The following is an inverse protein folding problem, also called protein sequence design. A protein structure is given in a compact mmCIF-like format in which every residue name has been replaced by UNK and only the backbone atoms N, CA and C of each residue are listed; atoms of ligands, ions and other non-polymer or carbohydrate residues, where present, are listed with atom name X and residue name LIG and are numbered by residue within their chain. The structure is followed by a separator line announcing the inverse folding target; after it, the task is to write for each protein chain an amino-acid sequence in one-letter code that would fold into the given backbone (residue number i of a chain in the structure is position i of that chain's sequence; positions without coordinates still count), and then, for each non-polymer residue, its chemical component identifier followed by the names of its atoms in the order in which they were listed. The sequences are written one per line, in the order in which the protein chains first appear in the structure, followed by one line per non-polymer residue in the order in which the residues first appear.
data_IF_842307591857
#
_entry.id   IF_842307591857
#
_cell.length_a   1.000
_cell.length_b   1.000
_cell.length_c   1.000
_cell.angle_alpha   90.00
_cell.angle_beta   90.00
_cell.angle_gamma   90.00
#
_symmetry.space_group_name_H-M   'P 1'
#
loop_
_entity.id
_entity.type
_entity.pdbx_description
1 polymer ?
#
# COMPACT_ATOMS: atom_id res chain seq x y z
N UNK A 1 -0.73 8.37 -19.03
CA UNK A 1 -1.52 8.60 -17.83
C UNK A 1 -2.43 9.64 -18.14
N UNK A 2 -1.61 10.37 -18.05
CA UNK A 2 -1.84 11.86 -17.74
C UNK A 2 -3.34 12.54 -18.73
N UNK A 3 -3.05 12.17 -19.84
CA UNK A 3 -3.95 12.60 -20.93
C UNK A 3 -4.70 11.73 -20.93
N UNK A 4 -4.93 10.08 -20.61
CA UNK A 4 -6.10 9.53 -20.38
C UNK A 4 -7.18 9.83 -19.27
N UNK A 5 -6.10 10.27 -17.79
CA UNK A 5 -6.81 10.39 -16.87
C UNK A 5 -7.74 12.01 -17.22
N UNK A 6 -6.85 12.65 -18.73
CA UNK A 6 -7.91 13.81 -19.01
C UNK A 6 -8.91 13.79 -19.64
N UNK A 7 -9.12 12.85 -20.02
CA UNK A 7 -10.03 12.49 -20.90
C UNK A 7 -11.07 11.59 -20.18
N UNK A 8 -10.99 10.97 -19.76
CA UNK A 8 -11.85 10.49 -18.75
C UNK A 8 -12.57 11.29 -17.54
N UNK A 9 -11.77 12.15 -17.09
CA UNK A 9 -12.31 13.16 -16.51
C UNK A 9 -13.34 14.34 -17.29
N UNK A 10 -13.03 14.26 -18.85
CA UNK A 10 -13.84 15.62 -19.75
C UNK A 10 -15.14 14.52 -20.06
N UNK A 11 -15.22 13.30 -20.34
CA UNK A 11 -16.28 12.53 -20.12
C UNK A 11 -17.20 12.47 -19.15
N UNK A 12 -16.77 12.56 -17.89
CA UNK A 12 -17.91 13.04 -16.43
C UNK A 12 -18.24 14.22 -16.94
N UNK A 13 -17.44 15.21 -16.83
CA UNK A 13 -17.90 16.84 -16.85
C UNK A 13 -19.12 16.66 -18.07
N UNK A 14 -18.93 16.39 -19.14
CA UNK A 14 -19.69 16.81 -20.07
C UNK A 14 -21.02 15.32 -19.73
N UNK A 15 -20.96 14.35 -19.62
CA UNK A 15 -22.42 13.79 -18.96
C UNK A 15 -22.77 14.51 -17.75
N UNK A 16 -22.49 15.71 -17.24
CA UNK A 16 -23.59 16.31 -16.27
C UNK A 16 -23.33 16.20 -15.15
N UNK A 17 -22.04 15.03 -14.56
CA UNK A 17 -22.22 14.31 -13.34
C UNK A 17 -21.34 15.34 -12.22
N UNK A 18 -20.69 16.28 -12.49
CA UNK A 18 -20.00 17.01 -11.90
C UNK A 18 -19.26 18.62 -11.96
N UNK A 19 -19.35 19.58 -11.54
CA UNK A 19 -18.21 20.83 -11.17
C UNK A 19 -16.91 20.87 -12.47
N UNK A 20 -16.92 21.56 -13.03
CA UNK A 20 -15.60 22.12 -13.61
C UNK A 20 -14.74 22.20 -12.46
N UNK A 21 -14.83 23.35 -11.77
CA UNK A 21 -14.10 23.31 -10.20
C UNK A 21 -13.33 22.57 -9.39
N UNK A 22 -14.35 21.26 -9.60
CA UNK A 22 -13.33 19.76 -9.22
C UNK A 22 -12.36 19.17 -10.57
N UNK A 23 -12.50 19.59 -11.49
CA UNK A 23 -11.42 18.77 -13.04
C UNK A 23 -10.25 18.18 -12.26
N UNK A 24 -9.57 19.04 -11.48
CA UNK A 24 -7.81 18.49 -10.92
C UNK A 24 -8.01 17.45 -10.11
N UNK A 25 -8.91 17.99 -9.18
CA UNK A 25 -9.62 16.21 -8.01
C UNK A 25 -9.95 14.96 -9.33
N UNK A 26 -10.88 14.59 -10.14
CA UNK A 26 -11.17 13.98 -10.63
C UNK A 26 -10.13 13.80 -12.26
N UNK A 27 -9.04 14.26 -12.24
CA UNK A 27 -7.77 14.34 -13.12
C UNK A 27 -6.84 13.39 -12.38
N UNK A 28 -6.38 13.81 -10.82
CA UNK A 28 -5.57 13.28 -9.84
C UNK A 28 -6.38 11.86 -9.32
N UNK A 29 -7.71 11.42 -9.40
CA UNK A 29 -8.16 10.10 -8.83
C UNK A 29 -7.92 9.78 -10.10
N UNK A 30 -8.72 10.03 -11.26
CA UNK A 30 -8.19 8.83 -12.36
C UNK A 30 -6.85 8.13 -12.53
N UNK A 31 -5.84 9.24 -12.68
CA UNK A 31 -4.30 9.16 -12.97
C UNK A 31 -4.18 8.15 -11.65
N UNK A 32 -4.30 8.16 -10.54
CA UNK A 32 -3.90 7.41 -9.34
C UNK A 32 -4.41 5.78 -9.45
N UNK A 33 -5.66 6.08 -9.82
CA UNK A 33 -6.53 4.61 -10.50
C UNK A 33 -6.13 3.79 -10.95
N UNK A 34 -5.86 4.97 -12.48
CA UNK A 34 -5.12 4.06 -13.81
C UNK A 34 -3.42 3.14 -13.10
N UNK A 35 -3.04 4.23 -12.42
CA UNK A 35 -1.57 3.64 -12.01
C UNK A 35 -1.40 2.07 -11.17
N UNK A 36 -2.86 2.78 -10.26
CA UNK A 36 -2.84 1.36 -9.34
C UNK A 36 -3.30 0.07 -9.98
N UNK A 37 -4.09 0.23 -10.74
CA UNK A 37 -4.85 -0.68 -11.79
C UNK A 37 -3.58 -0.91 -13.41
N UNK A 38 -2.76 -0.97 -13.34
CA UNK A 38 -1.17 -0.95 -14.35
C UNK A 38 -0.63 -1.87 -13.30
N UNK A 39 -0.04 -1.16 -11.98
CA UNK A 39 0.07 -2.04 -10.99
C UNK A 39 -0.20 -3.54 -10.44
N UNK A 40 -1.41 -3.59 -10.01
CA UNK A 40 -1.97 -4.45 -9.84
C UNK A 40 -2.08 -5.70 -10.91
N UNK A 41 -1.94 -5.07 -12.15
CA UNK A 41 -1.95 -6.31 -13.38
C UNK A 41 -0.86 -6.88 -13.78
N UNK A 42 0.55 -5.84 -13.44
CA UNK A 42 2.08 -6.04 -13.71
C UNK A 42 2.07 -7.34 -12.67
N UNK A 43 1.51 -7.06 -11.49
CA UNK A 43 1.83 -7.75 -10.08
C UNK A 43 1.31 -9.50 -9.95
N UNK A 44 0.13 -9.10 -10.55
CA UNK A 44 -0.44 -10.47 -10.82
C UNK A 44 -0.20 -11.17 -12.17
N UNK A 45 0.50 -10.50 -13.10
CA UNK A 45 0.96 -11.57 -14.22
C UNK A 45 2.10 -12.02 -13.12
N UNK A 46 3.31 -11.04 -12.67
CA UNK A 46 3.93 -11.60 -12.07
C UNK A 46 4.46 -12.96 -11.05
N UNK A 47 2.93 -12.51 -10.15
CA UNK A 47 2.34 -13.67 -9.01
C UNK A 47 2.25 -15.29 -10.04
N UNK A 48 1.88 -15.34 -11.38
CA UNK A 48 1.77 -16.28 -11.68
C UNK A 48 2.85 -16.74 -12.38
N UNK A 49 3.72 -16.23 -13.21
CA UNK A 49 5.00 -16.28 -13.61
C UNK A 49 5.88 -17.08 -12.24
N UNK A 50 5.84 -16.29 -10.93
CA UNK A 50 6.57 -16.70 -10.27
C UNK A 50 5.72 -17.96 -9.19
N UNK A 51 4.68 -18.38 -9.54
CA UNK A 51 4.16 -19.55 -9.10
C UNK A 51 3.51 -19.32 -7.76
N UNK A 52 3.38 -18.08 -7.10
CA UNK A 52 3.45 -17.06 -6.11
C UNK A 52 1.85 -16.51 -5.55
N UNK A 53 0.77 -17.29 -5.95
CA UNK A 53 -0.16 -16.26 -6.31
C UNK A 53 -1.20 -16.43 -4.73
N UNK A 54 -0.85 -17.39 -4.03
CA UNK A 54 -1.68 -17.12 -2.68
C UNK A 54 -0.57 -15.72 -1.85
N UNK A 55 0.73 -16.05 -1.56
CA UNK A 55 1.56 -14.72 -1.14
C UNK A 55 1.39 -13.21 -1.78
N UNK A 56 1.18 -13.39 -3.38
CA UNK A 56 0.71 -11.93 -4.04
C UNK A 56 -0.40 -11.42 -3.29
N UNK A 57 -1.74 -12.23 -3.35
CA UNK A 57 -3.13 -11.67 -2.46
C UNK A 57 -3.11 -11.61 -1.07
N UNK A 58 -1.87 -12.48 -0.40
CA UNK A 58 -1.81 -11.75 1.13
C UNK A 58 -1.02 -10.50 0.85
N UNK A 59 -0.41 -10.34 0.06
CA UNK A 59 0.29 -8.94 -0.17
C UNK A 59 -0.39 -7.45 -0.34
N UNK A 60 -1.51 -8.05 -1.49
CA UNK A 60 -2.52 -6.87 -1.73
C UNK A 60 -3.28 -6.79 -0.90
N UNK A 61 -3.75 -7.83 0.13
CA UNK A 61 -4.79 -7.61 1.38
C UNK A 61 -3.83 -6.78 2.55
N UNK A 62 -2.39 -6.78 2.74
CA UNK A 62 -1.77 -6.32 3.64
C UNK A 62 -1.28 -4.84 3.07
N UNK A 63 -0.71 -4.57 2.07
CA UNK A 63 -0.14 -3.30 0.98
C UNK A 63 -1.52 -2.87 0.94
N UNK A 64 -2.64 -2.34 0.13
CA UNK A 64 -3.60 -1.55 -0.26
C UNK A 64 -4.15 -1.15 0.88
N UNK A 65 -4.84 -1.52 1.81
CA UNK A 65 -5.31 -0.88 3.04
C UNK A 65 -4.07 -0.63 4.06
N UNK A 66 -3.15 -0.79 4.04
CA UNK A 66 -2.08 0.18 4.55
C UNK A 66 -1.61 1.54 4.07
N UNK A 67 -2.00 1.48 2.69
CA UNK A 67 -1.57 2.32 1.84
C UNK A 67 -2.48 3.56 1.88
N UNK A 68 -4.14 3.21 1.95
CA UNK A 68 -4.73 3.89 2.19
C UNK A 68 -4.81 4.17 3.62
N UNK A 69 -4.60 3.84 4.63
CA UNK A 69 -4.94 4.19 5.62
C UNK A 69 -3.61 5.12 6.27
N UNK A 70 -2.40 4.67 5.93
CA UNK A 70 -1.37 5.51 6.83
C UNK A 70 -0.98 5.99 5.81
N UNK A 71 -1.13 6.09 4.17
CA UNK A 71 -0.29 6.69 3.46
C UNK A 71 0.90 6.10 2.94
N UNK A 72 1.92 7.17 2.80
CA UNK A 72 3.67 6.69 1.97
C UNK A 72 4.25 7.40 1.02
N UNK A 73 4.80 7.03 0.41
CA UNK A 73 5.97 7.60 -0.34
C UNK A 73 5.27 8.13 -1.72
N UNK A 74 4.88 9.24 -2.18
CA UNK A 74 4.59 9.79 -3.35
C UNK A 74 5.74 10.68 -4.11
N UNK A 75 5.92 9.89 -5.40
CA UNK A 75 6.71 10.66 -5.93
C UNK A 75 6.22 11.69 -6.89
N UNK A 76 6.91 13.14 -7.56
CA UNK A 76 6.63 13.84 -8.59
C UNK A 76 5.98 13.00 -9.85
N UNK A 77 6.60 11.86 -10.08
CA UNK A 77 6.07 11.49 -11.50
C UNK A 77 5.81 10.06 -10.74
N UNK A 78 4.11 10.01 -11.73
CA UNK A 78 3.42 8.30 -11.72
C UNK A 78 4.25 7.08 -11.87
N UNK A 79 5.01 7.46 -13.05
CA UNK A 79 6.17 6.23 -13.42
C UNK A 79 6.70 6.04 -12.46
N UNK A 80 7.16 6.85 -11.60
CA UNK A 80 8.44 5.95 -10.71
C UNK A 80 7.20 5.35 -9.28
N UNK A 81 6.17 6.14 -8.91
CA UNK A 81 5.37 5.31 -7.95
C UNK A 81 5.11 4.32 -8.77
N UNK A 82 4.74 3.30 -10.24
CA UNK A 82 4.22 2.65 -10.50
C UNK A 82 5.70 1.64 -10.36
N UNK A 83 6.92 2.06 -11.00
CA UNK A 83 8.19 1.29 -10.84
C UNK A 83 8.37 1.10 -9.41
N UNK A 84 8.02 1.87 -8.08
CA UNK A 84 8.13 1.23 -6.61
C UNK A 84 7.32 0.52 -6.15
N UNK A 85 6.57 0.62 -6.81
CA UNK A 85 5.43 -0.58 -6.09
C UNK A 85 5.43 -1.75 -7.02
N UNK A 86 6.12 -1.98 -8.15
CA UNK A 86 5.84 -3.13 -8.56
C UNK A 86 7.65 -3.50 -7.99
N UNK A 87 8.32 -2.81 -8.13
CA UNK A 87 9.65 -3.09 -7.00
C UNK A 87 9.44 -3.82 -5.62
N UNK A 88 8.67 -3.12 -5.24
CA UNK A 88 8.56 -3.37 -4.01
C UNK A 88 7.62 -4.88 -3.86
N UNK A 89 6.74 -5.69 -4.48
CA UNK A 89 6.00 -6.24 -4.88
C UNK A 89 7.01 -7.26 -4.96
N UNK A 90 7.63 -7.31 -6.05
CA UNK A 90 8.92 -8.19 -6.58
C UNK A 90 10.07 -8.80 -5.39
N UNK A 91 10.19 -8.10 -4.68
CA UNK A 91 10.80 -7.82 -3.57
C UNK A 91 10.80 -8.55 -2.13
N UNK A 92 9.05 -8.26 -2.40
CA UNK A 92 8.83 -9.09 -0.83
C UNK A 92 8.40 -10.64 -1.39
N UNK A 93 7.93 -10.88 -2.39
CA UNK A 93 7.87 -12.16 -3.11
C UNK A 93 9.06 -13.24 -3.34
N UNK A 94 10.31 -12.44 -3.40
CA UNK A 94 11.72 -12.62 -3.57
C UNK A 94 12.18 -12.89 -2.06
N UNK A 95 11.96 -11.79 -1.19
CA UNK A 95 12.35 -12.03 0.17
C UNK A 95 11.48 -12.67 0.84
N UNK A 96 10.20 -13.38 0.78
CA UNK A 96 10.28 -14.07 1.76
C UNK A 96 9.81 -15.66 1.21
N UNK A 97 10.74 -15.70 0.22
CA UNK A 97 10.79 -16.87 -0.19
C UNK A 97 12.39 -17.50 -0.19
N UNK A 98 13.29 -16.18 -0.09
CA UNK A 98 14.70 -16.73 0.38
C UNK A 98 15.25 -16.71 1.19
N UNK A 99 14.65 -15.90 2.19
CA UNK A 99 15.27 -15.15 3.14
C UNK A 99 14.04 -15.41 4.47
N UNK A 100 14.42 -16.22 5.49
CA UNK A 100 13.75 -16.86 6.50
C UNK A 100 14.42 -16.71 8.07
N UNK A 101 13.36 -16.23 8.58
CA UNK A 101 13.72 -16.12 10.26
C UNK A 101 12.94 -16.62 11.07
N UNK A 102 13.44 -16.88 12.55
CA UNK A 102 12.57 -18.18 13.23
C UNK A 102 11.22 -16.93 13.47
N UNK A 103 10.13 -17.74 13.31
CA UNK A 103 9.04 -16.88 13.61
C UNK A 103 8.74 -16.83 15.03
N UNK A 104 9.45 -16.52 15.72
CA UNK A 104 9.37 -15.63 17.24
C UNK A 104 10.02 -14.47 17.00
N UNK A 105 11.15 -14.39 15.99
CA UNK A 105 11.40 -13.21 16.08
C UNK A 105 10.82 -11.88 15.05
N UNK A 106 10.60 -13.03 14.07
CA UNK A 106 9.85 -12.19 12.93
C UNK A 106 8.46 -11.60 13.44
N UNK A 107 8.03 -12.74 14.48
CA UNK A 107 6.53 -12.02 15.36
C UNK A 107 6.83 -10.44 16.09
N UNK A 108 8.37 -10.78 16.61
CA UNK A 108 8.54 -9.50 17.93
C UNK A 108 8.82 -8.30 16.80
N UNK A 109 9.84 -8.59 15.80
CA UNK A 109 9.99 -7.19 15.35
C UNK A 109 8.33 -7.01 14.11
N UNK A 110 7.76 -7.96 14.01
CA UNK A 110 6.43 -7.58 13.09
C UNK A 110 5.40 -6.55 14.08
N UNK A 111 5.62 -6.88 15.35
CA UNK A 111 4.49 -6.10 16.50
C UNK A 111 5.59 -4.50 16.53
N UNK A 112 7.29 -4.46 16.52
CA UNK A 112 7.84 -3.29 16.78
C UNK A 112 7.39 -2.53 15.37
N UNK A 113 7.19 -3.29 14.13
CA UNK A 113 7.11 -2.22 12.62
C UNK A 113 5.78 -1.77 13.21
N UNK A 114 5.01 -2.41 13.63
CA UNK A 114 3.52 -1.71 13.61
C UNK A 114 3.23 -0.91 14.51
N UNK A 115 3.43 -0.71 16.01
CA UNK A 115 4.18 0.56 16.83
C UNK A 115 4.72 1.15 16.13
N UNK A 116 5.85 1.15 14.99
CA UNK A 116 6.44 2.32 14.51
C UNK A 116 5.34 3.10 13.20
N UNK A 117 4.38 2.54 12.77
CA UNK A 117 3.63 2.73 11.69
C UNK A 117 2.66 3.79 12.87
N UNK A 118 1.80 3.06 14.32
CA UNK A 118 1.13 4.10 14.34
C UNK A 118 1.85 5.32 14.77
N UNK A 119 2.96 5.71 15.52
CA UNK A 119 4.02 6.55 15.55
C UNK A 119 4.29 7.68 14.08
N UNK A 120 4.46 6.71 13.21
CA UNK A 120 4.45 7.41 12.06
C UNK A 120 3.46 8.39 11.05
N UNK A 121 1.95 7.51 11.61
CA UNK A 121 0.78 8.09 11.35
C UNK A 121 0.68 9.63 12.14
N UNK A 122 -0.01 10.28 10.89
CA UNK A 122 -0.47 10.58 9.25
C UNK A 122 1.01 10.44 8.51
N UNK A 123 1.10 9.73 7.59
CA UNK A 123 1.74 10.18 6.79
C UNK A 123 1.17 11.19 6.03
N UNK A 124 1.24 12.54 5.68
CA UNK A 124 0.32 13.69 5.15
C UNK A 124 0.85 13.34 3.95
N UNK A 125 -0.03 13.93 2.64
CA UNK A 125 0.13 13.92 1.34
C UNK A 125 0.03 15.33 1.13
N UNK A 126 0.82 15.94 0.73
CA UNK A 126 0.16 17.44 0.02
C UNK A 126 -1.29 17.88 -0.88
N UNK A 127 -1.45 16.74 -1.86
CA UNK A 127 -2.31 16.48 -2.50
C UNK A 127 -3.92 15.45 -1.79
N UNK A 128 -3.51 15.46 -0.73
CA UNK A 128 -4.80 14.88 0.28
C UNK A 128 -5.29 15.71 1.67
N UNK A 129 -5.80 16.45 1.55
CA UNK A 129 -6.46 17.35 2.48
C UNK A 129 -7.70 16.82 3.21
N UNK A 130 -7.14 15.81 5.05
CA UNK A 130 -8.30 14.94 5.21
C UNK A 130 -9.09 16.39 6.35
N UNK A 131 -10.51 16.04 6.37
CA UNK A 131 -10.74 17.12 7.62
C UNK A 131 -10.40 15.63 9.07
N UNK A 132 -10.33 16.22 9.75
CA UNK A 132 -9.83 16.00 11.21
C UNK A 132 -10.97 15.03 11.96
N UNK A 133 -12.45 15.01 11.55
CA UNK A 133 -12.97 14.09 11.47
C UNK A 133 -12.69 12.66 10.71
N UNK A 134 -12.33 13.08 10.12
CA UNK A 134 -11.84 11.64 8.25
C UNK A 134 -10.41 11.07 9.09
N UNK A 135 -9.39 11.50 9.39
CA UNK A 135 -8.70 11.49 9.55
C UNK A 135 -8.68 10.41 11.38
N UNK A 136 -9.53 10.69 12.14
CA UNK A 136 -9.97 9.98 13.20
C UNK A 136 -10.44 8.61 13.00
N UNK A 137 -11.33 8.49 11.60
CA UNK A 137 -11.77 7.32 11.20
C UNK A 137 -10.54 6.97 10.63
N UNK A 138 -9.74 7.05 9.89
CA UNK A 138 -8.18 6.74 8.64
C UNK A 138 -7.75 5.81 9.87
N UNK A 139 -7.35 6.65 11.35
CA UNK A 139 -6.75 5.84 12.46
C UNK A 139 -7.16 4.91 13.07
N UNK A 140 -7.88 5.09 12.81
CA UNK A 140 -9.53 3.94 14.08
C UNK A 140 -9.08 3.23 12.96
N UNK A 141 -9.28 2.68 11.40
CA UNK A 141 -9.49 1.78 10.80
C UNK A 141 -8.05 1.15 11.06
N UNK A 142 -6.98 2.30 10.25
CA UNK A 142 -5.63 1.68 10.99
C UNK A 142 -5.24 0.48 12.02
N UNK A 143 -5.78 1.12 13.53
CA UNK A 143 -5.25 0.39 14.53
C UNK A 143 -6.21 -1.05 14.48
N UNK A 144 -7.30 -1.21 13.86
CA UNK A 144 -8.29 -2.16 13.98
C UNK A 144 -7.23 -3.49 12.42
N UNK A 145 -6.83 -2.67 11.97
CA UNK A 145 -6.33 -3.51 10.38
C UNK A 145 -4.87 -4.48 10.88
N UNK A 146 -3.98 -3.35 11.76
CA UNK A 146 -2.72 -3.65 12.48
C UNK A 146 -3.26 -4.97 13.48
N UNK A 147 -3.83 -4.67 14.12
CA UNK A 147 -4.62 -6.01 15.34
C UNK A 147 -4.96 -7.13 14.63
N UNK A 148 -5.30 -7.03 13.67
CA UNK A 148 -5.91 -8.28 12.42
C UNK A 148 -4.76 -8.94 12.00
N UNK A 149 -3.43 -7.74 11.60
CA UNK A 149 -1.96 -8.70 10.73
C UNK A 149 -1.66 -9.57 12.23
N UNK A 150 -1.94 -8.72 13.36
CA UNK A 150 -0.86 -9.55 14.12
C UNK A 150 -1.52 -11.10 14.68
N UNK A 151 -2.94 -10.83 14.11
CA UNK A 151 -3.64 -12.35 15.16
C UNK A 151 -3.55 -13.47 13.84
N UNK A 152 -3.36 -13.00 12.63
CA UNK A 152 -3.08 -13.65 11.36
C UNK A 152 -1.72 -14.02 11.29
N UNK A 153 -1.01 -13.16 11.74
CA UNK A 153 0.62 -13.80 12.05
C UNK A 153 0.86 -15.02 12.82
N UNK A 154 -0.15 -15.04 14.15
CA UNK A 154 0.18 -15.29 15.04
C UNK A 154 -0.59 -16.89 14.56
N UNK A 155 -1.50 -16.93 13.67
CA UNK A 155 -2.38 -18.09 12.94
C UNK A 155 -1.43 -18.62 12.32
N UNK A 156 -0.81 -17.71 11.67
CA UNK A 156 0.29 -18.46 10.80
C UNK A 156 1.53 -18.95 10.99
N UNK A 157 1.95 -18.79 12.29
CA UNK A 157 3.30 -19.08 13.31
C UNK A 157 2.84 -20.37 13.53
N UNK A 158 1.43 -20.46 14.38
CA UNK A 158 1.09 -21.74 15.08
C UNK A 158 0.79 -23.51 13.59
N UNK A 159 0.15 -22.36 12.72
CA UNK A 159 -0.16 -23.37 12.28
C UNK A 159 1.00 -23.96 10.57
N UNK A 160 1.98 -23.33 10.91
CA UNK A 160 3.69 -23.25 10.81
C UNK A 160 3.16 -23.00 9.14
N UNK A 161 2.58 -22.32 8.90
CA UNK A 161 2.73 -21.77 7.17
C UNK A 161 3.90 -20.07 7.13
N UNK A 162 4.82 -20.20 7.19
CA UNK A 162 5.92 -19.80 7.17
C UNK A 162 5.88 -18.88 5.98
N UNK A 163 5.96 -19.25 5.21
CA UNK A 163 6.23 -18.46 4.04
C UNK A 163 5.00 -17.02 3.97
N UNK A 164 3.60 -17.40 4.36
CA UNK A 164 2.75 -16.34 4.29
C UNK A 164 3.09 -15.46 5.49
N UNK A 165 3.69 -15.67 6.97
CA UNK A 165 4.03 -14.90 7.70
C UNK A 165 5.34 -14.03 6.84
N UNK A 166 5.94 -14.43 6.92
CA UNK A 166 7.15 -13.60 5.72
C UNK A 166 6.75 -13.04 5.20
N UNK A 167 5.68 -13.55 4.23
CA UNK A 167 5.06 -11.89 3.67
C UNK A 167 4.18 -10.90 3.86
N UNK A 168 3.67 -11.23 5.09
CA UNK A 168 3.03 -10.07 6.05
C UNK A 168 4.25 -9.57 6.35
N UNK A 169 5.02 -9.55 7.40
CA UNK A 169 6.77 -9.22 7.70
C UNK A 169 6.97 -8.57 6.84
N UNK A 170 7.30 -9.00 5.77
CA UNK A 170 8.25 -7.96 4.51
C UNK A 170 7.34 -7.02 3.79
N UNK A 171 6.25 -6.91 3.60
CA UNK A 171 5.24 -6.25 3.48
C UNK A 171 5.04 -4.96 4.50
N UNK A 172 4.96 -5.36 5.82
CA UNK A 172 5.13 -3.62 6.75
C UNK A 172 6.23 -3.56 6.92
N UNK A 173 7.21 -4.48 6.69
CA UNK A 173 8.84 -3.92 6.89
C UNK A 173 8.78 -2.83 5.72
N UNK A 174 8.54 -3.18 4.42
CA UNK A 174 9.18 -2.23 3.01
C UNK A 174 8.08 -1.21 3.36
N UNK A 175 6.48 -1.14 3.50
CA UNK A 175 5.62 -0.03 3.85
C UNK A 175 6.26 0.77 5.31
N UNK A 176 6.73 0.17 6.33
CA UNK A 176 7.41 0.87 7.16
C UNK A 176 8.78 2.25 6.80
N UNK A 177 9.48 1.53 5.98
CA UNK A 177 10.93 2.49 5.01
C UNK A 177 10.38 3.06 4.33
N UNK A 178 9.10 2.92 3.45
CA UNK A 178 8.35 4.20 2.76
C UNK A 178 7.54 5.01 3.37
N UNK A 179 7.02 4.88 4.35
CA UNK A 179 5.96 5.65 5.07
C UNK A 179 7.34 6.51 5.81
N UNK A 180 8.54 5.97 6.57
CA UNK A 180 9.47 6.68 6.94
C UNK A 180 10.34 7.68 5.68
N UNK A 181 10.81 7.18 4.45
CA UNK A 181 11.09 8.51 3.66
C UNK A 181 9.77 9.43 3.33
N UNK A 182 8.63 8.82 3.19
CA UNK A 182 7.55 9.95 3.16
C UNK A 182 7.55 10.76 3.86
N UNK A 183 8.06 10.45 5.23
CA UNK A 183 7.53 11.67 6.10
C UNK A 183 8.90 12.71 6.09
N UNK A 184 9.98 12.11 5.96
CA UNK A 184 10.91 13.27 5.92
C UNK A 184 11.91 13.32 4.73
N UNK A 185 10.73 13.16 3.82
CA UNK A 185 10.82 13.78 1.92
C UNK A 185 10.84 15.41 2.33
N UNK A 186 11.84 16.20 2.59
CA UNK A 186 11.84 17.82 2.19
C UNK A 186 11.19 18.47 0.80
N UNK A 187 9.85 18.45 0.81
CA UNK A 187 9.18 19.30 -0.61
C UNK A 187 9.53 20.58 -0.20
#
# INVERSE_FOLDING_TARGET
MYTIAEKLTDYVIQNGNIKDEERSIYVYGFQVALEQTVCYVICFLGAIFLKAIPEGIIFFIVFVPLRSYAGGLHLNRYWSCLLLSCITFFSIITLSKYLWFPAYLEMICLIFLEIVILKLYPVENINRNVDIYENAQFKKRLKIFLMINIIIGIVFAITKQYIYLNTIFYTIWLITITMVIGKYKII
#
